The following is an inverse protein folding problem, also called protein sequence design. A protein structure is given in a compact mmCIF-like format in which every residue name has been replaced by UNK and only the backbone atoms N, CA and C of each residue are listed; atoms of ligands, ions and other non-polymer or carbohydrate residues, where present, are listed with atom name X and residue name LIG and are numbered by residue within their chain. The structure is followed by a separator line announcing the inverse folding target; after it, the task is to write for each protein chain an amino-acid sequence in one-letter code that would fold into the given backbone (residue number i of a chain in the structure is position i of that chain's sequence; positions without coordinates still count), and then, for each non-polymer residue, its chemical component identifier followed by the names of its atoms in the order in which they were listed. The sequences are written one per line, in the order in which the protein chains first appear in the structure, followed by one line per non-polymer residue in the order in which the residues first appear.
data_IF_605510083425
#
_entry.id   IF_605510083425
#
_cell.length_a   1.000
_cell.length_b   1.000
_cell.length_c   1.000
_cell.angle_alpha   90.00
_cell.angle_beta   90.00
_cell.angle_gamma   90.00
#
_symmetry.space_group_name_H-M   'P 1'
#
loop_
_entity.id
_entity.type
_entity.pdbx_description
1 polymer ?
#
# COMPACT_ATOMS: atom_id res chain seq x y z
N UNK A 1 -35.07 1.66 2.53
CA UNK A 1 -33.68 0.77 1.92
C UNK A 1 -32.90 0.59 3.38
N UNK A 2 -32.47 -0.40 3.62
CA UNK A 2 -31.98 -1.04 4.68
C UNK A 2 -30.22 0.30 4.89
N UNK A 3 -29.96 0.61 5.93
CA UNK A 3 -28.39 1.48 6.11
C UNK A 3 -27.56 0.24 5.79
N UNK A 4 -26.98 -0.57 5.06
CA UNK A 4 -25.59 -0.92 5.10
C UNK A 4 -24.76 0.31 5.60
N UNK A 5 -23.93 -0.19 6.57
CA UNK A 5 -22.93 0.49 7.48
C UNK A 5 -21.79 1.06 6.02
N UNK A 6 -21.45 2.14 6.17
CA UNK A 6 -20.42 2.30 5.02
C UNK A 6 -18.91 1.68 4.92
N UNK A 7 -18.59 1.28 5.82
CA UNK A 7 -17.73 -0.09 5.92
C UNK A 7 -17.58 -1.46 4.99
N UNK A 8 -18.82 -1.48 4.92
CA UNK A 8 -19.42 -2.46 4.12
C UNK A 8 -19.80 -2.05 2.95
N UNK A 9 -20.18 -0.83 2.29
CA UNK A 9 -19.95 -0.27 0.77
C UNK A 9 -18.35 -0.18 0.58
N UNK A 10 -17.39 -0.01 1.32
CA UNK A 10 -16.18 0.62 0.89
C UNK A 10 -15.45 -1.14 0.62
N UNK A 11 -15.86 -2.01 1.31
CA UNK A 11 -15.02 -3.38 1.29
C UNK A 11 -15.52 -3.72 0.17
N UNK A 12 -17.13 -3.73 -0.45
CA UNK A 12 -17.65 -4.35 -1.81
C UNK A 12 -16.86 -3.47 -2.56
N UNK A 13 -16.84 -2.40 -2.41
CA UNK A 13 -16.14 -1.62 -3.94
C UNK A 13 -14.66 -1.93 -3.45
N UNK A 14 -14.15 -2.04 -3.02
CA UNK A 14 -12.86 -2.71 -3.09
C UNK A 14 -12.35 -4.39 -3.57
N UNK A 15 -13.76 -5.26 -3.46
CA UNK A 15 -13.75 -6.64 -3.56
C UNK A 15 -14.11 -6.64 -5.06
N UNK A 16 -14.83 -5.13 -5.91
CA UNK A 16 -14.71 -5.48 -7.36
C UNK A 16 -14.05 -4.71 -8.55
N UNK A 17 -12.48 -4.56 -7.54
CA UNK A 17 -11.38 -4.17 -8.23
C UNK A 17 -10.43 -5.63 -8.06
N UNK A 18 -11.12 -5.82 -9.34
CA UNK A 18 -9.81 -7.40 -9.98
C UNK A 18 -8.69 -6.36 -10.24
N UNK A 19 -7.66 -6.98 -9.54
CA UNK A 19 -6.35 -6.54 -9.95
C UNK A 19 -5.73 -8.07 -10.16
N UNK A 20 -5.11 -8.29 -11.21
CA UNK A 20 -4.73 -9.83 -11.76
C UNK A 20 -3.81 -10.27 -9.87
N UNK A 21 -3.54 -11.44 -9.91
CA UNK A 21 -3.12 -11.75 -8.39
C UNK A 21 -1.89 -11.70 -8.49
N UNK A 22 -0.75 -10.95 -8.80
CA UNK A 22 0.88 -10.44 -8.39
C UNK A 22 1.05 -11.58 -7.59
N UNK A 23 1.61 -12.49 -7.95
CA UNK A 23 2.20 -13.88 -7.17
C UNK A 23 3.93 -13.71 -7.33
N UNK A 24 4.71 -12.99 -7.19
CA UNK A 24 5.40 -12.60 -7.21
C UNK A 24 6.03 -11.25 -6.71
N UNK A 25 7.25 -11.02 -6.01
CA UNK A 25 8.39 -10.25 -5.69
C UNK A 25 8.39 -9.21 -7.29
N UNK A 26 8.41 -7.94 -6.78
CA UNK A 26 8.87 -7.01 -8.19
C UNK A 26 10.54 -7.19 -8.27
N UNK A 27 10.91 -7.70 -9.43
CA UNK A 27 11.98 -7.88 -10.13
C UNK A 27 12.88 -6.86 -10.45
N UNK A 28 14.13 -7.12 -9.34
CA UNK A 28 15.02 -6.42 -9.34
C UNK A 28 14.95 -5.18 -7.77
N UNK A 29 14.18 -5.94 -6.85
CA UNK A 29 14.56 -5.47 -5.70
C UNK A 29 15.18 -6.02 -4.92
N UNK A 30 16.55 -5.45 -4.67
CA UNK A 30 17.58 -5.95 -3.95
C UNK A 30 17.25 -6.61 -2.38
N UNK A 31 17.71 -7.45 -1.87
CA UNK A 31 17.39 -8.55 -1.01
C UNK A 31 17.15 -6.68 0.39
N UNK A 32 18.79 -6.68 0.18
CA UNK A 32 19.14 -5.46 1.75
C UNK A 32 17.55 -4.44 1.40
N UNK A 33 17.02 -4.13 0.70
CA UNK A 33 15.83 -2.97 0.42
C UNK A 33 14.65 -3.65 0.85
N UNK A 34 14.28 -4.73 0.56
CA UNK A 34 13.11 -5.22 1.00
C UNK A 34 12.80 -5.57 2.94
N UNK A 35 14.11 -4.99 3.43
CA UNK A 35 14.40 -4.82 4.95
C UNK A 35 13.63 -3.66 5.34
N UNK A 36 12.92 -3.47 5.71
CA UNK A 36 12.01 -2.56 6.42
C UNK A 36 13.19 -1.72 7.48
N UNK A 37 14.03 -2.43 8.01
CA UNK A 37 15.36 -1.43 8.76
C UNK A 37 16.51 -0.64 7.80
N UNK A 38 16.07 -0.93 6.50
CA UNK A 38 16.94 -0.45 5.25
C UNK A 38 16.22 0.79 5.16
N UNK A 39 17.32 2.24 5.15
CA UNK A 39 16.53 2.98 4.79
C UNK A 39 16.83 3.48 3.06
N UNK A 40 15.43 3.53 2.53
CA UNK A 40 15.26 3.91 1.08
C UNK A 40 15.22 5.42 0.52
N UNK A 41 16.97 5.50 -0.05
CA UNK A 41 17.41 6.74 -0.46
C UNK A 41 17.31 7.67 -1.61
N UNK A 42 15.99 7.14 -2.32
CA UNK A 42 16.02 8.12 -3.59
C UNK A 42 14.12 8.55 -3.06
N UNK A 43 13.91 9.53 -3.25
CA UNK A 43 12.57 10.28 -3.28
C UNK A 43 12.09 10.04 -3.95
N UNK A 44 10.81 9.54 -4.71
CA UNK A 44 10.24 9.70 -5.66
C UNK A 44 9.17 10.84 -6.05
N UNK A 45 9.75 11.48 -7.32
CA UNK A 45 9.21 12.95 -7.20
C UNK A 45 7.61 12.70 -8.27
N UNK A 46 7.15 13.65 -8.47
CA UNK A 46 6.00 13.74 -9.31
C UNK A 46 4.49 13.59 -8.57
N UNK A 47 3.54 12.87 -9.21
CA UNK A 47 2.03 12.12 -8.73
C UNK A 47 2.58 10.94 -7.88
N UNK A 48 3.49 9.71 -7.86
CA UNK A 48 3.71 9.22 -6.89
C UNK A 48 4.47 9.64 -5.97
N UNK A 49 5.10 10.37 -5.31
CA UNK A 49 5.75 11.02 -4.77
C UNK A 49 5.23 11.37 -3.39
N UNK A 50 3.82 11.95 -3.42
CA UNK A 50 2.84 11.73 -2.06
C UNK A 50 2.43 10.17 -1.56
N UNK A 51 2.09 9.13 -3.11
CA UNK A 51 1.72 7.60 -2.53
C UNK A 51 3.25 7.40 -1.67
N UNK A 52 4.05 7.72 -2.18
CA UNK A 52 5.40 7.19 -1.28
C UNK A 52 5.60 7.60 -0.14
N UNK A 53 5.69 9.11 0.43
CA UNK A 53 5.30 9.52 1.71
C UNK A 53 4.37 9.11 2.43
N UNK A 54 2.99 8.99 1.72
CA UNK A 54 2.57 8.02 2.57
C UNK A 54 2.34 6.70 2.87
N UNK A 55 3.19 5.88 2.34
CA UNK A 55 3.47 4.66 2.09
C UNK A 55 4.54 4.79 3.89
N UNK A 56 5.39 5.68 3.71
CA UNK A 56 6.58 5.91 4.48
C UNK A 56 5.81 6.29 6.02
N UNK A 57 5.32 7.20 5.69
CA UNK A 57 3.91 6.88 7.11
C UNK A 57 3.48 5.73 7.55
N UNK A 58 3.23 4.71 7.26
CA UNK A 58 2.98 3.60 7.19
C UNK A 58 3.76 2.88 7.80
N UNK A 59 4.95 2.71 7.26
CA UNK A 59 6.00 2.11 7.67
C UNK A 59 6.50 2.32 8.87
N UNK A 60 6.86 4.00 9.49
CA UNK A 60 6.81 4.41 10.15
C UNK A 60 6.10 3.93 11.35
N UNK A 61 4.79 4.58 11.58
CA UNK A 61 3.78 3.95 12.27
C UNK A 61 3.65 2.58 12.80
N UNK A 62 3.87 1.59 11.73
CA UNK A 62 4.07 0.18 11.94
C UNK A 62 5.52 -0.13 13.16
N UNK A 63 6.67 1.18 12.28
CA UNK A 63 7.24 0.61 13.49
C UNK A 63 7.97 0.98 14.91
N UNK A 64 7.14 2.15 15.06
CA UNK A 64 6.60 2.59 15.92
C UNK A 64 4.85 2.17 17.15
N UNK A 65 4.88 0.92 16.40
CA UNK A 65 4.02 0.03 17.36
C UNK A 65 2.66 0.44 16.82
N UNK A 66 2.23 2.54 16.23
CA UNK A 66 0.91 2.96 16.19
C UNK A 66 0.28 1.57 14.79
N UNK A 67 -0.26 0.70 15.09
CA UNK A 67 -0.91 -0.40 14.38
C UNK A 67 -2.57 0.82 13.66
N UNK A 68 -3.05 1.54 14.51
CA UNK A 68 -4.28 2.62 14.16
C UNK A 68 -3.56 3.56 13.62
N UNK A 69 -2.57 4.38 13.50
CA UNK A 69 -2.29 5.44 12.51
C UNK A 69 -1.93 4.98 11.58
N UNK A 70 -1.21 3.83 11.54
CA UNK A 70 -0.72 3.19 10.13
C UNK A 70 -1.99 2.25 9.27
N UNK A 71 -3.12 1.55 10.02
CA UNK A 71 -4.45 1.90 9.46
C UNK A 71 -4.99 3.06 8.69
N UNK A 72 -5.29 3.65 9.35
CA UNK A 72 -5.80 5.11 8.59
C UNK A 72 -4.75 6.04 7.80
N UNK A 73 -3.37 5.75 7.65
CA UNK A 73 -2.32 6.38 7.07
C UNK A 73 -2.48 5.57 5.30
N UNK A 74 -3.07 4.15 5.28
CA UNK A 74 -2.82 2.85 4.29
C UNK A 74 -4.14 3.31 3.77
N UNK A 75 -4.74 3.32 4.73
CA UNK A 75 -7.05 4.05 3.56
C UNK A 75 -6.12 4.66 2.99
N UNK A 76 -5.83 6.31 3.46
CA UNK A 76 -5.54 7.42 2.62
C UNK A 76 -4.44 7.06 1.72
N UNK A 77 -3.46 6.33 1.43
CA UNK A 77 -2.96 5.59 0.49
C UNK A 77 -3.53 4.96 -0.76
N UNK A 78 -4.23 3.82 -0.29
CA UNK A 78 -5.60 3.58 -1.36
C UNK A 78 -6.77 4.38 -2.12
N UNK A 79 -7.03 5.10 -1.30
CA UNK A 79 -8.20 5.89 -1.56
C UNK A 79 -7.58 7.23 -2.67
N UNK A 80 -6.01 7.65 -2.32
CA UNK A 80 -5.44 8.26 -3.23
C UNK A 80 -5.10 7.74 -4.53
N UNK A 81 -4.74 6.73 -4.74
CA UNK A 81 -4.48 5.87 -5.83
C UNK A 81 -5.86 5.36 -6.32
N UNK A 82 -6.42 5.38 -5.55
CA UNK A 82 -8.53 5.29 -6.51
C UNK A 82 -8.89 6.66 -7.23
N UNK A 83 -8.33 7.96 -6.82
CA UNK A 83 -8.85 9.05 -6.82
C UNK A 83 -7.60 9.40 -7.84
N UNK A 84 -6.42 8.86 -8.19
CA UNK A 84 -5.11 8.99 -9.21
C UNK A 84 -5.97 8.10 -10.25
N UNK A 85 -6.45 6.70 -10.41
CA UNK A 85 -6.79 6.03 -11.35
C UNK A 85 -8.48 7.14 -12.08
N UNK A 86 -8.94 7.37 -11.01
CA UNK A 86 -10.46 8.05 -11.80
C UNK A 86 -10.14 9.42 -12.29
N UNK A 87 -9.07 10.01 -12.73
CA UNK A 87 -8.45 11.25 -12.83
C UNK A 87 -7.61 11.32 -14.18
N UNK A 88 -7.41 9.49 -14.41
CA UNK A 88 -6.75 9.14 -15.51
C UNK A 88 -5.12 9.97 -15.29
N UNK A 89 -4.79 9.36 -14.10
CA UNK A 89 -3.02 10.06 -14.15
C UNK A 89 -2.10 8.88 -14.56
N UNK A 90 -1.48 8.65 -14.40
CA UNK A 90 -0.16 7.59 -15.15
C UNK A 90 -0.17 6.54 -13.90
N UNK A 91 -0.18 5.73 -14.48
CA UNK A 91 -0.10 4.26 -12.97
C UNK A 91 1.15 4.28 -13.32
N UNK A 92 1.52 3.97 -11.89
CA UNK A 92 3.12 2.97 -11.77
C UNK A 92 3.35 2.28 -12.61
N UNK A 93 4.65 1.53 -12.92
CA UNK A 93 4.82 0.28 -13.78
C UNK A 93 4.37 -0.71 -13.46
N UNK A 94 4.80 -0.98 -11.97
CA UNK A 94 3.97 -2.05 -11.62
C UNK A 94 2.88 -2.05 -10.72
N UNK A 95 1.43 -1.53 -11.24
CA UNK A 95 0.62 -0.89 -10.45
C UNK A 95 0.09 -2.66 -9.84
N UNK A 96 -0.06 -3.47 -10.42
CA UNK A 96 -0.17 -5.06 -10.08
C UNK A 96 0.09 -5.33 -8.88
N UNK A 97 1.47 -4.87 -8.31
CA UNK A 97 2.43 -5.53 -7.04
C UNK A 97 2.52 -4.69 -6.16
N UNK A 98 2.04 -3.48 -6.64
CA UNK A 98 1.29 -2.23 -5.73
C UNK A 98 0.57 -2.78 -5.00
N UNK A 99 -0.62 -2.80 -5.64
CA UNK A 99 -2.22 -3.43 -5.27
C UNK A 99 -2.04 -4.85 -4.18
N UNK A 100 -1.02 -5.86 -4.72
CA UNK A 100 -1.34 -7.04 -3.97
C UNK A 100 -0.65 -6.50 -2.15
N UNK A 101 0.84 -6.16 -2.95
CA UNK A 101 1.20 -5.84 -1.13
C UNK A 101 0.51 -4.74 -0.53
N UNK A 102 -0.27 -3.76 -0.90
CA UNK A 102 -1.01 -3.04 -0.32
C UNK A 102 -2.44 -3.74 0.26
N UNK A 103 -3.19 -4.99 -0.59
CA UNK A 103 -3.59 -5.98 0.14
C UNK A 103 -3.50 -6.74 1.25
N UNK A 104 -2.24 -7.36 1.43
CA UNK A 104 -1.58 -7.76 1.65
C UNK A 104 -1.46 -7.20 3.14
N UNK A 105 -0.81 -5.77 3.13
CA UNK A 105 -0.71 -5.03 4.53
C UNK A 105 -2.03 -5.09 4.98
N UNK A 106 -2.95 -4.59 4.72
CA UNK A 106 -4.66 -4.38 4.90
C UNK A 106 -4.66 -5.43 5.68
N UNK A 107 -4.72 -7.04 4.98
CA UNK A 107 -5.04 -7.84 5.73
C UNK A 107 -4.34 -7.92 6.69
N UNK A 108 -3.08 -8.39 6.85
CA UNK A 108 -1.73 -8.48 7.67
C UNK A 108 -2.02 -7.86 8.58
N UNK A 109 -2.16 -6.12 8.43
CA UNK A 109 -2.84 -5.09 9.97
C UNK A 109 -4.18 -5.64 10.50
N UNK A 110 -5.15 -6.35 9.51
CA UNK A 110 -6.76 -6.60 10.14
C UNK A 110 -6.63 -7.50 11.16
N UNK A 111 -5.48 -8.58 10.77
CA UNK A 111 -5.05 -10.22 11.62
C UNK A 111 -3.97 -9.65 12.49
N UNK A 112 -3.99 -8.44 12.88
CA UNK A 112 -2.77 -7.84 14.08
C UNK A 112 -1.41 -8.33 14.35
N UNK A 113 -1.06 -8.60 12.70
CA UNK A 113 0.48 -9.08 12.32
C UNK A 113 1.26 -7.52 12.07
N UNK A 114 1.69 -7.27 12.86
CA UNK A 114 1.68 -5.32 12.22
C UNK A 114 3.58 -5.34 11.15
N UNK A 115 4.21 -7.10 12.00
CA UNK A 115 5.09 -6.92 11.42
C UNK A 115 5.44 -7.41 9.77
N UNK A 116 4.30 -8.19 9.78
CA UNK A 116 4.13 -9.05 8.11
C UNK A 116 3.29 -7.70 7.56
N UNK A 117 2.89 -6.95 7.41
CA UNK A 117 2.33 -5.73 7.07
C UNK A 117 3.16 -4.41 6.89
N UNK A 118 3.96 -4.45 7.75
CA UNK A 118 5.71 -3.64 7.62
C UNK A 118 6.04 -4.47 6.17
N UNK A 119 6.65 -5.51 6.64
CA UNK A 119 7.11 -6.04 4.88
C UNK A 119 6.12 -5.80 3.68
N UNK A 120 5.29 -5.92 4.12
CA UNK A 120 4.36 -5.88 2.77
C UNK A 120 4.13 -4.20 2.36
N UNK A 121 4.13 -3.46 3.02
CA UNK A 121 3.90 -1.98 3.08
C UNK A 121 5.70 -1.47 2.33
N UNK A 122 6.92 -2.02 2.80
CA UNK A 122 8.10 -2.08 2.01
C UNK A 122 8.57 -2.52 0.95
N UNK A 123 7.49 -3.57 0.56
CA UNK A 123 7.48 -4.24 -0.75
C UNK A 123 6.72 -3.61 -1.77
N UNK A 124 5.18 -2.74 -1.27
CA UNK A 124 4.39 -1.64 -2.01
C UNK A 124 5.26 -0.61 -2.52
N UNK A 125 6.31 0.16 -1.62
CA UNK A 125 7.17 1.05 -1.51
C UNK A 125 8.32 0.80 -2.56
N UNK A 126 8.55 -0.28 -3.18
CA UNK A 126 9.43 -0.24 -3.87
C UNK A 126 9.04 -0.69 -5.04
N UNK A 127 7.54 -1.03 -5.39
CA UNK A 127 6.84 -1.18 -6.20
C UNK A 127 6.33 -0.44 -6.87
N UNK A 128 6.32 1.14 -6.12
CA UNK A 128 5.78 2.34 -6.84
C UNK A 128 7.69 3.09 -7.33
N UNK A 129 8.61 2.46 -6.96
CA UNK A 129 10.12 2.83 -7.36
C UNK A 129 10.36 2.74 -8.60
N UNK A 130 10.12 1.39 -9.36
CA UNK A 130 10.59 0.78 -10.30
C UNK A 130 9.80 0.68 -11.29
#
# INVERSE_FOLDING_TARGET
MPHRPLTQSMMDLLSNISLPAAGHAAPGADALLTDPATPLTKAVDGSHGLLDALLGEVEEDLREGRALAAGTALGLAATRISLDAVRGAPHPRHVEWLAAHLRTAAKELAEGHPGKALKAVRLARLALRT
#
